data_IF_048842335615
#
_entry.id   IF_048842335615
#
_cell.length_a   1.000
_cell.length_b   1.000
_cell.length_c   1.000
_cell.angle_alpha   90.00
_cell.angle_beta   90.00
_cell.angle_gamma   90.00
#
_symmetry.space_group_name_H-M   'P 1'
#
loop_
_entity.id
_entity.type
_entity.pdbx_description
1 polymer ?
#
# COMPACT_ATOMS: atom_id res chain seq x y z
N UNK A 1 -29.29 8.85 3.53
CA UNK A 1 -28.00 7.76 4.71
C UNK A 1 -26.89 7.96 4.49
N UNK A 2 -26.82 7.25 2.97
CA UNK A 2 -25.88 6.80 1.84
C UNK A 2 -24.62 7.44 1.71
N UNK A 3 -24.96 9.06 1.39
CA UNK A 3 -24.30 10.14 0.89
C UNK A 3 -22.90 10.56 1.72
N UNK A 4 -23.10 11.00 2.56
CA UNK A 4 -21.78 10.84 3.47
C UNK A 4 -20.89 10.10 3.06
N UNK A 5 -20.93 8.40 3.77
CA UNK A 5 -20.31 7.05 3.81
C UNK A 5 -19.68 7.23 2.39
N UNK A 6 -20.62 7.15 0.70
CA UNK A 6 -19.79 7.20 -0.35
C UNK A 6 -19.31 8.42 -0.39
N UNK A 7 -19.07 9.52 -0.20
CA UNK A 7 -18.45 10.56 -0.23
C UNK A 7 -17.13 10.89 -0.27
N UNK A 8 -17.11 10.15 1.68
CA UNK A 8 -15.94 9.50 2.16
C UNK A 8 -14.59 9.01 1.56
N UNK A 9 -16.00 7.47 0.80
CA UNK A 9 -15.34 6.58 0.10
C UNK A 9 -14.50 7.56 -1.28
N UNK A 10 -15.19 7.88 -1.89
CA UNK A 10 -14.91 8.66 -2.91
C UNK A 10 -13.61 9.36 -2.80
N UNK A 11 -13.54 10.48 -1.47
CA UNK A 11 -12.43 11.29 -1.48
C UNK A 11 -11.14 10.22 -1.22
N UNK A 12 -11.43 9.19 -0.31
CA UNK A 12 -10.38 8.23 0.32
C UNK A 12 -9.39 7.63 -1.18
N UNK A 13 -10.47 6.83 -1.98
CA UNK A 13 -9.97 6.48 -3.21
C UNK A 13 -9.28 7.75 -4.03
N UNK A 14 -9.18 8.75 -4.33
CA UNK A 14 -8.93 9.68 -4.79
C UNK A 14 -7.17 9.96 -4.63
N UNK A 15 -7.52 9.90 -3.29
CA UNK A 15 -6.26 10.21 -2.33
C UNK A 15 -5.26 9.06 -2.59
N UNK A 16 -5.48 8.16 -2.69
CA UNK A 16 -4.68 6.79 -2.87
C UNK A 16 -4.44 6.69 -4.06
N UNK A 17 -5.44 7.09 -5.34
CA UNK A 17 -5.29 7.50 -6.76
C UNK A 17 -3.77 8.46 -6.54
N UNK A 18 -3.91 9.18 -6.18
CA UNK A 18 -2.67 10.28 -6.26
C UNK A 18 -1.24 10.44 -6.03
N UNK A 19 -1.28 9.38 -4.61
CA UNK A 19 -0.54 8.72 -4.24
C UNK A 19 0.15 7.53 -4.86
N UNK A 20 -0.58 7.11 -5.17
CA UNK A 20 0.04 5.85 -6.60
C UNK A 20 0.34 6.75 -7.66
N UNK A 21 -0.30 7.53 -8.14
CA UNK A 21 0.29 8.28 -9.36
C UNK A 21 1.71 8.84 -9.07
N UNK A 22 2.23 9.17 -8.10
CA UNK A 22 3.01 10.17 -7.44
C UNK A 22 4.32 8.88 -6.99
N UNK A 23 4.04 7.62 -6.98
CA UNK A 23 4.88 6.51 -6.64
C UNK A 23 5.43 5.97 -8.29
N UNK A 24 4.30 5.74 -8.97
CA UNK A 24 4.76 5.39 -10.14
C UNK A 24 5.44 6.44 -11.19
N UNK A 25 5.57 7.61 -10.68
CA UNK A 25 6.56 8.95 -11.30
C UNK A 25 7.79 9.48 -10.71
N UNK A 26 8.06 8.38 -9.53
CA UNK A 26 8.97 8.66 -8.44
C UNK A 26 8.88 10.01 -7.49
N UNK A 27 7.60 10.38 -7.16
CA UNK A 27 7.67 12.06 -7.24
C UNK A 27 6.68 11.66 -5.31
N UNK A 28 6.67 10.26 -5.10
CA UNK A 28 6.45 10.77 -3.48
C UNK A 28 6.89 10.69 -2.63
N UNK A 29 6.94 11.71 -1.64
CA UNK A 29 7.34 12.24 -0.60
C UNK A 29 6.82 12.54 0.80
N UNK A 30 6.99 12.23 1.72
CA UNK A 30 6.45 13.09 3.23
C UNK A 30 5.91 14.21 2.58
N UNK A 31 5.88 15.42 2.21
CA UNK A 31 5.38 16.46 1.78
C UNK A 31 4.28 15.86 1.39
N UNK A 32 4.59 15.37 -0.17
CA UNK A 32 3.54 15.37 -0.60
C UNK A 32 2.10 14.41 -0.09
N UNK A 33 2.61 13.18 0.93
CA UNK A 33 1.99 12.70 1.48
C UNK A 33 0.98 13.18 2.35
N UNK A 34 1.48 13.85 3.33
CA UNK A 34 1.01 14.98 4.37
C UNK A 34 0.03 16.57 3.69
N UNK A 35 0.49 16.93 2.74
CA UNK A 35 -0.41 17.90 1.98
C UNK A 35 -1.39 16.80 1.12
N UNK A 36 -1.81 15.38 0.93
CA UNK A 36 -2.63 14.72 0.38
C UNK A 36 -3.35 14.34 1.45
N UNK A 37 -3.05 14.46 2.75
CA UNK A 37 -3.65 13.84 4.25
C UNK A 37 -4.73 15.38 4.34
N UNK A 38 -3.99 16.56 4.62
CA UNK A 38 -4.52 17.76 4.71
C UNK A 38 -5.83 17.99 3.84
N UNK A 39 -5.72 17.99 2.42
CA UNK A 39 -6.80 17.76 1.09
C UNK A 39 -8.05 16.76 1.88
N UNK A 40 -7.91 15.66 2.20
CA UNK A 40 -8.88 14.13 2.42
C UNK A 40 -9.57 15.17 3.58
N UNK A 41 -8.78 15.18 4.87
CA UNK A 41 -9.46 15.86 6.28
C UNK A 41 -9.66 17.12 6.38
N UNK A 42 -9.21 17.77 5.38
CA UNK A 42 -9.59 19.57 5.50
C UNK A 42 -8.48 20.25 6.29
N UNK A 43 -7.89 19.28 7.35
CA UNK A 43 -7.34 20.22 8.30
C UNK A 43 -5.58 19.03 8.48
N UNK A 44 -4.86 19.91 8.92
CA UNK A 44 -3.44 19.00 9.53
C UNK A 44 -3.13 18.02 10.74
N UNK A 45 -2.30 16.98 10.75
CA UNK A 45 -2.36 16.72 11.89
C UNK A 45 -2.37 16.60 13.52
N UNK A 46 -1.85 18.22 13.40
CA UNK A 46 -2.23 18.82 15.29
C UNK A 46 -3.52 19.68 15.33
N UNK A 47 -4.66 18.88 14.82
CA UNK A 47 -5.99 18.90 15.15
C UNK A 47 -6.17 17.94 15.78
N UNK A 48 -5.52 16.66 15.41
CA UNK A 48 -6.02 15.46 15.70
C UNK A 48 -6.88 14.91 14.91
N UNK A 49 -7.73 14.83 13.80
CA UNK A 49 -8.18 15.13 12.81
C UNK A 49 -7.21 13.21 12.01
N UNK A 50 -6.16 13.34 12.04
CA UNK A 50 -5.40 12.10 11.52
C UNK A 50 -4.10 12.42 12.12
N UNK A 51 -3.70 11.10 12.32
CA UNK A 51 -2.38 10.85 12.74
C UNK A 51 -1.35 10.71 11.87
N UNK A 52 -0.26 10.90 11.76
CA UNK A 52 1.05 10.25 11.39
C UNK A 52 1.17 9.03 10.81
N UNK A 53 0.30 7.89 11.69
CA UNK A 53 0.18 6.63 10.85
C UNK A 53 -1.05 6.72 10.02
N UNK A 54 -2.03 7.29 10.07
CA UNK A 54 -2.94 7.39 9.10
C UNK A 54 -2.49 7.62 7.80
N UNK A 55 -1.62 8.94 7.70
CA UNK A 55 -0.70 9.23 6.44
C UNK A 55 -0.16 8.17 5.45
N UNK A 56 0.80 7.33 6.71
CA UNK A 56 1.60 5.95 6.05
C UNK A 56 0.96 4.64 5.74
N UNK A 57 -0.48 4.65 6.46
CA UNK A 57 -1.86 3.57 6.05
C UNK A 57 -2.02 4.44 4.55
N UNK A 58 -2.27 5.41 4.14
CA UNK A 58 -2.59 5.88 2.55
C UNK A 58 -1.60 5.15 1.68
N UNK A 59 -0.06 5.67 2.34
CA UNK A 59 1.41 5.09 1.33
C UNK A 59 0.73 3.87 1.27
N UNK A 60 0.31 3.28 2.25
CA UNK A 60 0.73 1.27 1.97
C UNK A 60 -0.43 0.97 0.83
N UNK A 61 -1.34 1.82 0.58
CA UNK A 61 -2.61 1.95 0.20
C UNK A 61 -2.38 1.87 -1.48
N UNK A 62 -1.55 2.68 -1.53
CA UNK A 62 -1.28 3.39 -3.06
C UNK A 62 -0.15 2.26 -3.38
N UNK A 63 0.76 1.76 -2.43
CA UNK A 63 1.70 0.92 -2.82
C UNK A 63 1.17 -0.53 -3.49
N UNK A 64 -0.09 -0.87 -2.47
CA UNK A 64 -0.37 -2.07 -2.98
C UNK A 64 -1.35 -1.69 -4.25
N UNK A 65 -2.11 -0.65 -4.01
CA UNK A 65 -2.83 -0.97 -5.47
C UNK A 65 -1.58 -0.15 -6.53
N UNK A 66 -0.39 0.40 -6.61
CA UNK A 66 0.62 0.04 -7.72
C UNK A 66 1.36 -1.20 -7.85
N UNK A 67 1.24 -1.93 -6.59
CA UNK A 67 1.64 -3.11 -7.30
C UNK A 67 0.99 -4.15 -7.81
N UNK A 68 -0.18 -3.80 -7.69
CA UNK A 68 -1.75 -4.81 -7.89
C UNK A 68 -1.91 -4.47 -9.74
N UNK A 69 -1.73 -3.19 -9.95
CA UNK A 69 -1.91 -2.16 -10.97
C UNK A 69 -0.61 -3.07 -12.02
N UNK A 70 0.37 -3.37 -12.01
CA UNK A 70 1.39 -3.80 -12.48
C UNK A 70 1.32 -4.83 -13.64
N UNK A 71 1.35 -4.89 -14.95
CA UNK A 71 0.57 -5.42 -16.33
C UNK A 71 1.42 -6.85 -15.94
N UNK A 72 2.55 -6.51 -15.66
CA UNK A 72 3.65 -7.58 -15.79
C UNK A 72 4.09 -7.81 -14.18
N UNK A 73 3.49 -9.12 -13.61
CA UNK A 73 4.14 -9.48 -12.12
C UNK A 73 5.34 -9.61 -11.89
N UNK A 74 6.11 -9.23 -10.86
CA UNK A 74 7.26 -10.17 -10.62
C UNK A 74 7.40 -11.52 -10.86
N UNK A 75 8.43 -11.87 -11.98
CA UNK A 75 8.51 -13.68 -11.91
C UNK A 75 10.02 -13.62 -12.05
N UNK A 76 11.20 -13.04 -12.00
CA UNK A 76 12.33 -13.22 -11.43
C UNK A 76 12.79 -12.51 -10.63
N UNK A 77 14.11 -12.99 -9.95
CA UNK A 77 14.34 -12.67 -8.73
C UNK A 77 15.64 -10.96 -9.04
N UNK A 78 15.64 -10.99 -9.96
CA UNK A 78 16.32 -9.76 -10.73
C UNK A 78 15.10 -8.09 -10.53
N UNK A 79 13.92 -8.91 -10.25
CA UNK A 79 13.32 -7.01 -10.61
C UNK A 79 12.69 -7.16 -8.83
N UNK A 80 13.05 -8.13 -8.12
CA UNK A 80 13.18 -7.74 -6.37
C UNK A 80 14.02 -6.40 -6.18
N UNK A 81 15.31 -6.52 -7.61
CA UNK A 81 16.02 -4.99 -7.20
C UNK A 81 15.33 -3.27 -7.20
N UNK A 82 14.47 -3.59 -8.23
CA UNK A 82 13.69 -2.49 -8.73
C UNK A 82 12.52 -2.03 -7.91
N UNK A 83 11.84 -2.92 -7.10
CA UNK A 83 11.02 -3.01 -6.16
C UNK A 83 11.51 -2.38 -4.53
N UNK A 84 12.92 -3.17 -4.23
CA UNK A 84 13.32 -2.40 -3.15
C UNK A 84 14.02 -1.12 -3.31
N UNK A 85 14.57 -0.87 -4.48
CA UNK A 85 14.93 0.73 -4.71
C UNK A 85 13.55 1.58 -4.85
N UNK A 86 12.53 1.20 -5.11
CA UNK A 86 11.05 1.69 -5.14
C UNK A 86 10.96 2.24 -3.45
N UNK A 87 10.54 1.05 -2.65
CA UNK A 87 10.57 0.96 -1.79
C UNK A 87 11.27 2.14 -0.86
N UNK A 88 12.70 1.78 -0.73
CA UNK A 88 14.30 2.72 -0.15
C UNK A 88 13.96 4.17 -0.60
N UNK A 89 13.23 4.77 -1.79
CA UNK A 89 12.88 6.01 -2.19
C UNK A 89 11.51 6.41 -0.98
N UNK A 90 10.60 5.68 -0.98
CA UNK A 90 9.55 6.25 -0.44
C UNK A 90 9.43 6.79 1.50
N UNK A 91 8.90 7.54 1.57
CA UNK A 91 8.75 7.57 2.71
C UNK A 91 8.87 7.03 4.21
N UNK A 92 9.59 7.12 4.60
CA UNK A 92 9.97 6.01 6.09
C UNK A 92 9.31 5.77 6.85
N UNK A 93 8.92 4.98 7.67
CA UNK A 93 7.78 4.50 8.70
C UNK A 93 8.95 4.89 9.95
N UNK A 94 9.31 5.65 10.58
CA UNK A 94 9.97 6.02 11.93
C UNK A 94 9.01 6.23 12.71
N UNK A 95 7.53 5.78 12.64
CA UNK A 95 6.95 6.11 14.18
C UNK A 95 5.91 5.14 14.21
N UNK A 96 6.29 4.24 15.10
CA UNK A 96 4.99 3.39 15.52
C UNK A 96 4.08 3.79 16.43
N UNK A 97 2.63 3.33 16.47
CA UNK A 97 1.57 4.14 16.97
C UNK A 97 1.31 2.75 18.20
N UNK A 98 0.82 3.66 19.55
CA UNK A 98 0.83 2.83 20.56
C UNK A 98 -0.39 1.45 20.28
N UNK A 99 -1.05 1.55 19.16
CA UNK A 99 -1.74 0.42 18.75
C UNK A 99 -1.41 -0.62 17.72
N UNK A 100 -0.18 -0.66 17.30
CA UNK A 100 0.45 -0.53 16.46
C UNK A 100 1.81 -1.86 17.05
N UNK A 101 2.23 -1.47 18.52
CA UNK A 101 3.41 -1.59 19.48
C UNK A 101 1.95 -2.35 19.89
N UNK A 102 0.73 -2.49 20.52
CA UNK A 102 0.50 -3.23 21.29
C UNK A 102 -0.37 -4.68 21.01
N UNK A 103 -0.82 -4.21 19.78
CA UNK A 103 -1.71 -5.40 18.42
C UNK A 103 -0.30 -5.76 17.77
N UNK A 104 1.21 -5.41 17.96
CA UNK A 104 1.91 -6.43 17.24
C UNK A 104 2.02 -6.43 15.56
N UNK A 105 1.46 -5.01 14.94
CA UNK A 105 1.22 -5.04 13.61
C UNK A 105 2.42 -4.72 12.82
N UNK A 106 2.36 -5.57 12.23
CA UNK A 106 3.98 -5.74 11.04
C UNK A 106 3.12 -5.30 9.53
N UNK A 107 3.81 -4.66 8.65
CA UNK A 107 3.62 -4.81 7.42
C UNK A 107 4.66 -5.70 6.27
N UNK A 108 4.15 -6.45 5.50
CA UNK A 108 5.04 -7.06 4.61
C UNK A 108 5.49 -6.12 3.72
N UNK A 109 6.21 -6.12 3.43
CA UNK A 109 7.17 -4.77 2.45
C UNK A 109 6.91 -6.05 0.83
N UNK A 110 6.90 -4.71 0.02
CA UNK A 110 6.37 -4.95 -1.28
C UNK A 110 7.59 -6.03 -2.03
N UNK A 111 8.87 -6.11 -1.62
CA UNK A 111 10.23 -6.44 -2.43
C UNK A 111 10.42 -8.10 -1.34
N UNK A 112 9.64 -8.22 -0.38
CA UNK A 112 9.37 -9.69 0.22
C UNK A 112 8.28 -10.40 -0.12
N UNK A 113 7.36 -9.61 -0.29
CA UNK A 113 5.69 -10.02 -1.06
C UNK A 113 6.08 -10.99 -2.43
N UNK A 114 6.98 -10.21 -3.20
CA UNK A 114 7.16 -10.23 -4.58
C UNK A 114 8.29 -11.60 -4.66
N UNK A 115 9.36 -11.49 -3.34
CA UNK A 115 10.10 -12.37 -3.00
C UNK A 115 9.55 -13.81 -3.22
N UNK A 116 8.09 -13.50 -2.18
CA UNK A 116 7.46 -14.90 -1.59
C UNK A 116 6.83 -14.83 -2.80
N UNK A 117 5.94 -14.56 -3.35
CA UNK A 117 5.54 -15.16 -4.87
C UNK A 117 6.08 -15.81 -5.73
N UNK A 118 7.19 -15.29 -6.28
CA UNK A 118 8.36 -15.40 -7.13
C UNK A 118 8.94 -16.94 -6.61
N UNK A 119 8.96 -17.34 -5.34
CA UNK A 119 9.31 -19.11 -4.96
C UNK A 119 8.14 -19.53 -4.71
N UNK A 120 7.07 -19.01 -4.09
CA UNK A 120 6.10 -19.81 -4.66
C UNK A 120 5.59 -20.53 -5.67
N UNK A 121 5.70 -19.38 -7.04
CA UNK A 121 5.28 -20.17 -8.39
C UNK A 121 3.85 -20.48 -8.19
N UNK A 122 2.55 -19.53 -8.05
CA UNK A 122 1.43 -19.67 -8.24
C UNK A 122 1.48 -19.78 -9.46
N UNK A 123 0.32 -21.05 -10.16
CA UNK A 123 -0.27 -21.23 -11.36
C UNK A 123 -1.66 -20.84 -11.32
N UNK A 124 -1.91 -20.52 -12.28
CA UNK A 124 -3.55 -19.97 -12.87
C UNK A 124 -4.97 -20.88 -12.57
N UNK A 125 -4.66 -22.27 -11.65
CA UNK A 125 -4.97 -23.14 -11.47
C UNK A 125 -5.11 -23.13 -10.00
N UNK A 126 -4.41 -22.54 -9.52
CA UNK A 126 -3.98 -22.93 -8.21
C UNK A 126 -4.95 -21.98 -7.04
N UNK A 127 -6.27 -22.10 -6.17
CA UNK A 127 -6.33 -20.98 -5.02
C UNK A 127 -5.29 -20.60 -3.66
N UNK A 128 -5.21 -19.57 -3.82
CA UNK A 128 -4.16 -18.72 -2.95
C UNK A 128 -5.25 -18.48 -1.73
N UNK A 129 -5.06 -18.75 -0.49
CA UNK A 129 -5.33 -17.99 0.77
C UNK A 129 -4.52 -17.49 1.67
N UNK A 130 -4.83 -15.62 1.95
CA UNK A 130 -4.40 -15.18 2.44
C UNK A 130 -5.22 -14.61 3.58
N UNK A 131 -5.11 -15.60 4.97
CA UNK A 131 -6.46 -15.47 5.49
C UNK A 131 -5.87 -13.96 6.80
N UNK A 132 -4.97 -13.93 7.05
CA UNK A 132 -3.84 -12.59 7.83
C UNK A 132 -3.47 -11.39 6.48
N UNK A 133 -3.98 -10.95 5.48
CA UNK A 133 -3.67 -10.53 4.49
C UNK A 133 -3.15 -8.56 4.68
N UNK A 134 -3.80 -8.25 5.83
CA UNK A 134 -3.54 -6.90 6.30
C UNK A 134 -3.91 -5.70 5.39
N UNK A 135 -2.42 -5.00 5.04
CA UNK A 135 -2.95 -4.31 3.54
C UNK A 135 -3.00 -4.64 2.20
N UNK A 136 -2.85 -6.30 2.06
CA UNK A 136 -2.92 -7.14 0.86
C UNK A 136 -1.29 -7.46 -0.57
N UNK A 137 -0.75 -6.76 0.26
CA UNK A 137 0.53 -7.04 -0.37
C UNK A 137 0.75 -8.28 -1.05
N UNK A 138 0.58 -9.03 -0.20
CA UNK A 138 0.99 -10.89 -1.11
C UNK A 138 0.26 -10.58 -2.36
N UNK A 139 -1.01 -10.45 -1.57
CA UNK A 139 -2.12 -10.76 -3.22
C UNK A 139 -1.97 -9.33 -4.16
N UNK A 140 -1.75 -8.55 -4.01
CA UNK A 140 -0.93 -7.74 -4.93
C UNK A 140 -0.35 -7.85 -6.06
N UNK A 141 0.87 -9.09 -5.63
CA UNK A 141 2.03 -9.57 -6.16
C UNK A 141 1.64 -10.56 -6.56
N UNK A 142 0.71 -11.33 -6.72
CA UNK A 142 -0.03 -12.68 -7.40
C UNK A 142 0.06 -12.38 -8.85
N UNK A 143 0.23 -13.27 -9.86
CA UNK A 143 -0.45 -13.41 -11.13
C UNK A 143 -1.88 -14.41 -10.80
N UNK A 144 -2.46 -14.11 -12.20
CA UNK A 144 -3.78 -14.60 -12.57
C UNK A 144 -3.78 -16.21 -11.57
N UNK A 145 -4.49 -16.35 -10.70
CA UNK A 145 -4.86 -17.93 -9.82
C UNK A 145 -6.23 -18.04 -9.90
N UNK A 146 -6.59 -18.99 -9.89
CA UNK A 146 -8.42 -19.86 -9.96
C UNK A 146 -9.09 -18.89 -9.08
N UNK A 147 -8.80 -18.31 -8.11
CA UNK A 147 -9.17 -17.81 -6.79
C UNK A 147 -8.31 -17.51 -5.75
N UNK A 148 -8.56 -16.36 -4.71
CA UNK A 148 -8.09 -15.96 -3.84
C UNK A 148 -9.33 -15.89 -2.89
#
# INVERSE_FOLDING_TARGET
MTDLFEQSSQKLDAAITEIQYAIATGLANKQRLFDTMRQLYGEGSANGAWSQRDAFDLLEAALTRHMAGLLSKPQMLTQISEISALIEALPTHTVRSEEQIRYQQFSTPADLAALSVILAQPLATDIVLEPSAGHGALVATLPDVSAL
#
